data_IF_829945881421
#
_entry.id   IF_829945881421
#
_cell.length_a   1.000
_cell.length_b   1.000
_cell.length_c   1.000
_cell.angle_alpha   90.00
_cell.angle_beta   90.00
_cell.angle_gamma   90.00
#
_symmetry.space_group_name_H-M   'P 1'
#
loop_
_entity.id
_entity.type
_entity.pdbx_description
1 polymer ?
#
# COMPACT_ATOMS: atom_id res chain seq x y z
N UNK A 1 -11.17 1.39 -10.83
CA UNK A 1 -10.40 2.25 -11.41
C UNK A 1 -9.46 1.88 -11.50
N UNK A 2 -8.83 1.77 -12.93
CA UNK A 2 -7.55 1.44 -12.89
C UNK A 2 -6.52 3.12 -13.65
N UNK A 3 -5.52 2.94 -12.91
CA UNK A 3 -5.25 4.24 -13.21
C UNK A 3 -4.14 4.32 -14.77
N UNK A 4 -4.73 4.82 -15.31
CA UNK A 4 -3.86 4.35 -17.32
C UNK A 4 -2.69 5.39 -17.14
N UNK A 5 -1.48 4.30 -17.04
CA UNK A 5 -0.10 4.74 -17.34
C UNK A 5 0.09 5.24 -18.64
N UNK A 6 0.74 6.16 -18.80
CA UNK A 6 0.64 6.49 -20.29
C UNK A 6 2.01 5.58 -21.06
N UNK A 7 2.52 4.79 -19.87
CA UNK A 7 3.79 3.72 -20.94
C UNK A 7 3.51 2.68 -21.14
N UNK A 8 3.96 2.57 -22.30
CA UNK A 8 4.24 1.39 -23.26
C UNK A 8 4.62 0.19 -21.59
N UNK A 9 3.56 -1.05 -21.90
CA UNK A 9 3.67 -2.26 -21.14
C UNK A 9 4.65 -2.85 -21.40
N UNK A 10 5.38 -2.61 -22.39
CA UNK A 10 7.15 -3.42 -22.70
C UNK A 10 8.01 -2.55 -21.49
N UNK A 11 7.80 -1.18 -21.42
CA UNK A 11 8.39 -0.45 -20.92
C UNK A 11 8.11 -0.68 -19.36
N UNK A 12 6.68 -0.60 -18.82
CA UNK A 12 6.81 -0.88 -17.41
C UNK A 12 6.91 -2.39 -17.38
N UNK A 13 7.15 -3.20 -17.70
CA UNK A 13 7.73 -4.91 -17.77
C UNK A 13 9.62 -4.88 -17.27
N UNK A 14 9.27 -3.97 -18.29
CA UNK A 14 11.17 -4.04 -18.52
C UNK A 14 11.54 -2.86 -17.28
N UNK A 15 10.88 -2.31 -17.06
CA UNK A 15 11.80 -0.94 -15.18
C UNK A 15 11.18 -1.96 -14.32
N UNK A 16 10.29 -2.85 -14.03
CA UNK A 16 9.87 -3.43 -12.85
C UNK A 16 11.18 -4.15 -12.93
N UNK A 17 11.70 -5.29 -14.06
CA UNK A 17 12.45 -6.39 -13.93
C UNK A 17 13.86 -5.89 -13.82
N UNK A 18 14.07 -4.49 -14.46
CA UNK A 18 15.44 -4.38 -13.53
C UNK A 18 15.84 -3.25 -12.14
N UNK A 19 14.67 -3.14 -12.12
CA UNK A 19 14.27 -2.67 -10.57
C UNK A 19 14.21 -4.01 -9.16
N UNK A 20 14.04 -5.38 -9.76
CA UNK A 20 14.08 -6.38 -8.86
C UNK A 20 15.29 -6.63 -8.77
N UNK A 21 16.33 -6.22 -9.66
CA UNK A 21 17.98 -6.36 -10.25
C UNK A 21 18.86 -5.24 -9.44
N UNK A 22 18.00 -4.34 -8.95
CA UNK A 22 18.90 -3.51 -8.13
C UNK A 22 18.46 -3.04 -7.29
N UNK A 23 19.29 -2.59 -5.92
CA UNK A 23 18.74 -2.08 -4.59
C UNK A 23 18.64 -0.39 -5.02
N UNK A 24 17.67 0.06 -5.11
CA UNK A 24 17.60 1.37 -5.00
C UNK A 24 17.01 2.00 -3.66
N UNK A 25 18.23 2.99 -3.24
CA UNK A 25 17.64 3.82 -1.86
C UNK A 25 15.98 4.01 -2.05
N UNK A 26 15.07 4.39 -0.98
CA UNK A 26 13.67 4.08 -1.67
C UNK A 26 14.19 5.83 -0.66
N UNK A 27 13.59 6.67 -1.39
CA UNK A 27 13.46 8.29 -1.60
C UNK A 27 12.86 8.57 0.16
N UNK A 28 13.23 9.28 0.38
CA UNK A 28 12.80 9.96 1.84
C UNK A 28 11.47 10.55 1.15
N UNK A 29 11.78 11.77 0.20
CA UNK A 29 10.62 11.69 -0.33
C UNK A 29 9.77 10.92 -0.41
N UNK A 30 8.63 11.16 -0.06
CA UNK A 30 7.20 10.51 -0.76
C UNK A 30 7.29 8.84 0.15
N UNK A 31 7.98 8.77 0.84
CA UNK A 31 8.30 7.54 2.02
C UNK A 31 6.67 7.34 2.60
N UNK A 32 6.50 8.46 3.39
CA UNK A 32 4.98 8.19 4.20
C UNK A 32 3.41 8.12 3.06
N UNK A 33 3.64 8.99 2.13
CA UNK A 33 3.01 8.60 1.12
C UNK A 33 2.64 6.95 0.42
N UNK A 34 4.38 6.61 0.38
CA UNK A 34 3.53 5.40 -0.17
C UNK A 34 4.18 4.71 0.68
N UNK A 35 3.98 4.21 2.35
CA UNK A 35 4.03 3.60 3.15
C UNK A 35 1.88 3.27 3.61
N UNK A 36 1.28 4.90 3.63
CA UNK A 36 0.51 5.11 3.45
C UNK A 36 -0.71 4.38 2.25
N UNK A 37 -0.15 4.42 1.17
CA UNK A 37 -0.69 3.61 0.09
C UNK A 37 -0.18 1.67 0.25
N UNK A 38 0.83 1.73 0.66
CA UNK A 38 0.92 -0.01 1.35
C UNK A 38 -0.51 -0.49 1.94
N UNK A 39 -0.58 0.46 2.94
CA UNK A 39 -1.69 0.40 4.05
C UNK A 39 -2.94 0.07 3.50
N UNK A 40 -3.27 0.92 2.83
CA UNK A 40 -4.77 1.01 2.23
C UNK A 40 -4.31 -0.36 0.69
N UNK A 41 -3.36 -0.55 0.14
CA UNK A 41 -3.37 -1.46 -0.63
C UNK A 41 -3.32 -2.72 -0.27
N UNK A 42 -2.71 -3.27 1.35
CA UNK A 42 -3.16 -4.46 1.72
C UNK A 42 -4.25 -4.39 2.37
N UNK A 43 -5.30 -3.41 3.26
CA UNK A 43 -6.41 -3.58 3.64
C UNK A 43 -7.46 -4.75 2.86
N UNK A 44 -7.51 -4.74 1.85
CA UNK A 44 -8.29 -5.78 0.48
C UNK A 44 -7.18 -6.39 0.33
N UNK A 45 -8.06 -7.56 -0.65
CA UNK A 45 -7.37 -8.55 -1.01
C UNK A 45 -7.35 -8.40 -2.59
N UNK A 46 -7.29 -9.41 -3.21
CA UNK A 46 -7.39 -9.16 -4.95
C UNK A 46 -8.86 -9.24 -5.51
N UNK A 47 -9.75 -10.08 -4.77
CA UNK A 47 -11.14 -9.85 -4.63
C UNK A 47 -12.21 -8.40 -3.91
N UNK A 48 -10.98 -7.69 -3.66
CA UNK A 48 -11.75 -6.40 -2.45
C UNK A 48 -12.07 -6.74 -1.50
N UNK A 49 -11.56 -8.00 -0.85
CA UNK A 49 -12.03 -8.74 0.23
C UNK A 49 -11.37 -7.71 1.63
N UNK A 50 -11.77 -7.25 2.67
CA UNK A 50 -11.15 -6.86 4.02
C UNK A 50 -9.78 -7.94 4.20
N UNK A 51 -8.95 -8.02 4.58
CA UNK A 51 -7.63 -8.83 4.60
C UNK A 51 -8.30 -9.29 6.43
N UNK A 52 -8.04 -10.82 6.62
CA UNK A 52 -8.08 -10.83 7.92
C UNK A 52 -7.12 -10.70 8.47
N UNK A 53 -6.06 -9.53 9.26
CA UNK A 53 -5.14 -9.53 10.42
C UNK A 53 -4.91 -10.46 11.43
N UNK A 54 -3.75 -10.94 11.86
CA UNK A 54 -3.06 -11.01 12.92
C UNK A 54 -3.46 -12.83 13.03
N UNK A 55 -3.38 -13.07 14.08
CA UNK A 55 -3.10 -14.89 14.22
C UNK A 55 -4.06 -15.72 15.28
N UNK A 56 -4.97 -16.24 16.24
CA UNK A 56 -5.62 -16.56 14.65
C UNK A 56 -6.30 -15.68 14.29
N UNK A 57 -6.98 -15.53 13.00
CA UNK A 57 -7.44 -14.56 12.21
C UNK A 57 -9.10 -14.62 13.26
N UNK A 58 -8.94 -13.13 12.79
CA UNK A 58 -10.30 -12.22 13.36
C UNK A 58 -11.33 -12.20 12.29
N UNK A 59 -12.34 -12.02 13.09
CA UNK A 59 -13.94 -11.94 12.17
C UNK A 59 -13.39 -10.35 11.05
N UNK A 60 -14.85 -10.32 10.58
CA UNK A 60 -14.86 -9.39 9.52
C UNK A 60 -14.76 -8.28 9.86
N UNK A 61 -15.87 -7.77 11.19
CA UNK A 61 -15.69 -6.32 11.56
C UNK A 61 -14.57 -5.73 12.41
N UNK A 62 -13.98 -6.78 13.33
CA UNK A 62 -12.49 -6.98 13.81
C UNK A 62 -11.51 -6.38 13.09
N UNK A 63 -11.51 -6.91 11.56
CA UNK A 63 -10.40 -6.73 10.65
C UNK A 63 -10.55 -4.92 9.66
N UNK A 64 -12.17 -4.89 9.94
CA UNK A 64 -12.65 -3.55 9.58
C UNK A 64 -11.90 -2.39 10.58
N UNK A 65 -12.28 -2.87 11.87
CA UNK A 65 -11.72 -2.01 12.82
C UNK A 65 -10.28 -1.57 12.78
N UNK A 66 -8.98 -2.59 12.88
CA UNK A 66 -7.81 -2.90 12.95
C UNK A 66 -7.53 -2.07 11.51
N UNK A 67 -7.92 -2.04 10.53
CA UNK A 67 -7.56 -1.67 9.29
C UNK A 67 -7.70 -0.11 9.42
N UNK A 68 -8.96 0.12 9.68
CA UNK A 68 -9.16 1.94 9.56
C UNK A 68 -8.50 2.12 11.10
N UNK A 69 -8.16 1.85 12.33
CA UNK A 69 -7.06 2.39 13.16
C UNK A 69 -5.52 2.43 12.45
N UNK A 70 -5.00 1.75 12.11
CA UNK A 70 -4.13 1.61 11.36
C UNK A 70 -3.82 3.45 10.22
N UNK A 71 -5.04 2.55 9.45
CA UNK A 71 -4.65 3.75 8.59
C UNK A 71 -5.22 5.20 9.08
N UNK A 72 -6.05 5.56 10.00
CA UNK A 72 -6.18 6.57 10.80
C UNK A 72 -5.15 6.86 11.31
N UNK A 73 -4.28 6.42 12.03
CA UNK A 73 -3.13 7.22 12.89
C UNK A 73 -2.12 7.27 11.56
N UNK A 74 -2.03 6.73 10.74
CA UNK A 74 -0.99 6.65 9.18
C UNK A 74 -1.47 8.22 9.18
N UNK A 75 -2.34 8.56 8.88
CA UNK A 75 -2.94 10.00 8.32
C UNK A 75 -3.11 11.06 9.18
N UNK A 76 -3.34 10.72 10.28
CA UNK A 76 -2.77 11.79 11.45
C UNK A 76 -1.36 12.06 12.04
N UNK A 77 -0.43 10.96 12.05
CA UNK A 77 0.50 11.05 11.74
C UNK A 77 1.31 12.31 10.69
N UNK A 78 0.92 11.78 9.64
CA UNK A 78 1.32 12.56 8.23
C UNK A 78 0.79 14.31 8.05
N UNK A 79 -0.64 13.88 8.70
CA UNK A 79 -1.31 15.37 9.23
C UNK A 79 -0.06 16.73 9.90
N UNK A 80 0.56 15.76 10.87
CA UNK A 80 1.68 16.87 11.50
C UNK A 80 3.06 16.98 11.62
N UNK A 81 3.23 16.37 10.00
CA UNK A 81 4.26 16.49 9.59
C UNK A 81 4.84 17.76 8.64
N UNK A 82 3.24 18.12 8.01
CA UNK A 82 3.05 19.09 7.21
C UNK A 82 3.55 20.57 8.09
#
# INVERSE_FOLDING_TARGET
MYVRVGADVRALRAACRDGYREVRPFSEEGYDACRLLGLIASAADSRGEVTRPRYPTVGVEEAVAFHRERIGTTLSWLDGQA
#
